data_IF_807085714134
#
_entry.id   IF_807085714134
#
_cell.length_a   1.000
_cell.length_b   1.000
_cell.length_c   1.000
_cell.angle_alpha   90.00
_cell.angle_beta   90.00
_cell.angle_gamma   90.00
#
_symmetry.space_group_name_H-M   'P 1'
#
loop_
_entity.id
_entity.type
_entity.pdbx_description
1 polymer ?
#
# COMPACT_ATOMS: atom_id res chain seq x y z
N UNK A 1 -48.69 -42.28 17.74
CA UNK A 1 -48.12 -43.01 18.72
C UNK A 1 -46.38 -43.04 18.92
N UNK A 2 -46.06 -42.81 19.56
CA UNK A 2 -44.52 -43.12 20.24
C UNK A 2 -44.56 -43.46 21.06
N UNK A 3 -43.88 -45.08 21.18
CA UNK A 3 -43.72 -45.92 22.09
C UNK A 3 -42.35 -45.48 22.49
N UNK A 4 -41.93 -44.77 23.66
CA UNK A 4 -41.29 -44.62 24.66
C UNK A 4 -40.60 -46.17 25.34
N UNK A 5 -39.15 -45.81 25.79
CA UNK A 5 -39.01 -46.71 26.77
C UNK A 5 -37.60 -45.89 27.51
N UNK A 6 -37.78 -46.02 29.05
CA UNK A 6 -37.47 -45.64 30.07
C UNK A 6 -36.24 -45.86 30.65
N UNK A 7 -35.74 -44.89 31.16
CA UNK A 7 -34.56 -44.58 32.19
C UNK A 7 -33.81 -45.38 32.92
N UNK A 8 -31.93 -44.89 33.28
CA UNK A 8 -31.51 -45.68 34.28
C UNK A 8 -31.06 -46.62 33.98
N UNK A 9 -29.28 -46.73 34.66
CA UNK A 9 -28.63 -45.66 35.47
C UNK A 9 -27.37 -45.92 34.96
N UNK A 10 -26.16 -45.18 35.56
CA UNK A 10 -24.96 -45.27 36.55
C UNK A 10 -25.06 -44.17 37.02
N UNK A 11 -24.72 -43.78 38.92
CA UNK A 11 -24.45 -42.84 39.52
C UNK A 11 -23.64 -43.11 40.06
N UNK A 12 -22.16 -42.76 39.79
CA UNK A 12 -21.31 -42.98 40.51
C UNK A 12 -20.57 -42.08 40.94
N UNK A 13 -20.89 -41.98 42.52
CA UNK A 13 -19.66 -40.72 43.52
C UNK A 13 -18.50 -41.31 43.53
N UNK A 14 -17.63 -40.84 43.31
CA UNK A 14 -16.35 -40.61 44.77
C UNK A 14 -15.88 -39.25 44.77
N UNK A 15 -15.27 -39.24 46.13
CA UNK A 15 -15.05 -38.54 47.31
C UNK A 15 -14.38 -37.73 46.97
N UNK A 16 -14.50 -36.14 47.19
CA UNK A 16 -13.51 -34.88 47.93
C UNK A 16 -13.09 -35.44 48.95
N UNK A 17 -11.23 -35.73 49.54
CA UNK A 17 -10.27 -35.79 50.07
C UNK A 17 -9.41 -34.35 50.52
N UNK A 18 -9.79 -33.64 50.74
CA UNK A 18 -9.53 -32.41 51.61
C UNK A 18 -7.92 -32.94 52.89
N UNK A 19 -6.78 -32.97 52.54
CA UNK A 19 -5.80 -33.22 53.49
C UNK A 19 -4.67 -31.64 53.25
N UNK A 20 -4.53 -30.60 54.76
CA UNK A 20 -3.93 -29.52 54.76
C UNK A 20 -2.85 -30.27 55.47
N UNK A 21 -1.72 -29.08 55.19
CA UNK A 21 -0.38 -29.08 56.09
C UNK A 21 0.75 -29.96 55.40
N UNK A 22 1.91 -29.38 55.75
CA UNK A 22 3.35 -28.85 56.21
C UNK A 22 4.07 -30.64 55.87
N UNK A 23 5.09 -29.83 54.61
CA UNK A 23 6.42 -30.39 54.56
C UNK A 23 7.35 -29.38 54.24
N UNK A 24 7.84 -28.31 54.82
CA UNK A 24 8.90 -27.34 54.80
C UNK A 24 10.23 -27.59 54.56
N UNK A 25 11.23 -27.36 53.56
CA UNK A 25 12.58 -27.24 53.71
C UNK A 25 13.13 -28.27 52.50
N UNK A 26 14.37 -28.17 52.32
CA UNK A 26 15.03 -28.46 50.98
C UNK A 26 15.01 -29.28 49.83
N UNK A 27 15.07 -27.92 48.89
CA UNK A 27 16.05 -28.17 48.05
C UNK A 27 16.55 -26.57 47.31
N UNK A 28 16.78 -25.64 48.48
CA UNK A 28 17.54 -24.78 47.52
C UNK A 28 19.05 -24.83 47.00
N UNK A 29 19.21 -25.38 46.09
CA UNK A 29 20.88 -25.42 45.07
C UNK A 29 20.66 -25.77 43.82
N UNK A 30 19.49 -25.30 43.35
CA UNK A 30 19.65 -25.89 41.88
C UNK A 30 18.83 -24.99 40.82
N UNK A 31 18.52 -23.10 41.59
CA UNK A 31 18.27 -22.03 41.27
C UNK A 31 19.12 -20.79 40.52
N UNK A 32 20.08 -21.29 40.27
CA UNK A 32 21.48 -20.49 40.18
C UNK A 32 21.64 -19.98 38.40
N UNK A 33 20.97 -20.45 37.75
CA UNK A 33 21.83 -20.77 36.04
C UNK A 33 20.76 -20.36 35.10
N UNK A 34 19.57 -19.77 35.20
CA UNK A 34 19.07 -19.64 34.70
C UNK A 34 18.13 -17.93 34.53
N UNK A 35 19.02 -17.04 35.27
CA UNK A 35 18.88 -15.58 35.12
C UNK A 35 19.89 -14.53 34.05
N UNK A 36 19.82 -15.57 32.83
CA UNK A 36 20.73 -14.80 31.85
C UNK A 36 20.34 -15.56 30.52
N UNK A 37 19.38 -15.73 30.55
CA UNK A 37 18.98 -15.80 28.75
C UNK A 37 17.13 -15.17 28.91
N UNK A 38 16.95 -13.59 29.33
CA UNK A 38 15.86 -13.22 29.73
C UNK A 38 16.10 -12.06 28.99
N UNK A 39 16.75 -11.37 28.17
CA UNK A 39 17.04 -10.00 27.90
C UNK A 39 17.56 -10.54 26.35
N UNK A 40 16.08 -10.38 25.83
CA UNK A 40 16.31 -10.78 24.44
C UNK A 40 14.72 -10.28 23.79
N UNK A 41 13.87 -9.41 24.33
CA UNK A 41 12.24 -9.15 23.74
C UNK A 41 12.55 -7.88 23.96
N UNK A 42 13.14 -6.93 23.25
CA UNK A 42 13.06 -5.12 22.46
C UNK A 42 11.94 -5.62 22.71
N UNK A 43 11.15 -5.45 22.96
CA UNK A 43 9.75 -4.57 22.67
C UNK A 43 10.18 -2.84 22.59
N UNK A 44 10.77 -2.72 21.83
CA UNK A 44 10.56 -1.68 21.04
C UNK A 44 9.09 -0.46 21.49
N UNK A 45 8.88 -0.05 22.96
CA UNK A 45 8.37 0.92 22.81
C UNK A 45 8.57 1.89 21.73
N UNK A 46 8.13 2.25 20.32
CA UNK A 46 7.78 3.20 19.97
C UNK A 46 8.12 4.68 20.93
N UNK A 47 9.31 5.03 20.98
CA UNK A 47 9.27 6.31 21.48
C UNK A 47 8.68 7.69 20.91
N UNK A 48 7.26 7.74 21.02
CA UNK A 48 6.80 8.54 20.29
C UNK A 48 7.10 10.00 20.79
N UNK A 49 7.92 10.28 19.71
CA UNK A 49 9.06 11.71 19.92
C UNK A 49 10.24 11.55 19.08
N UNK A 50 9.80 11.76 17.99
CA UNK A 50 10.94 11.73 16.78
C UNK A 50 11.62 13.44 17.08
N UNK A 51 12.93 13.52 17.70
CA UNK A 51 13.43 14.76 17.69
C UNK A 51 13.05 15.58 16.71
N UNK A 52 12.80 16.94 17.00
CA UNK A 52 13.11 18.08 15.54
C UNK A 52 14.42 17.90 14.74
N UNK A 53 14.44 17.38 13.58
CA UNK A 53 15.20 16.77 12.25
C UNK A 53 15.56 15.69 12.26
N UNK A 54 14.61 14.70 13.00
CA UNK A 54 14.75 13.20 12.65
C UNK A 54 14.46 12.99 11.41
N UNK A 55 15.09 11.81 10.55
CA UNK A 55 15.27 11.45 9.15
C UNK A 55 15.27 10.21 9.07
N UNK A 56 14.90 9.75 8.45
CA UNK A 56 14.83 8.28 7.69
C UNK A 56 15.11 8.08 6.62
N UNK A 57 15.66 7.31 5.71
CA UNK A 57 16.67 6.87 4.27
C UNK A 57 15.94 5.69 3.64
N UNK A 58 15.57 6.39 2.22
CA UNK A 58 15.15 6.23 1.24
C UNK A 58 15.52 5.84 0.05
N UNK A 59 15.86 4.71 -0.28
CA UNK A 59 16.43 4.23 -1.40
C UNK A 59 15.55 4.59 -2.79
N UNK A 60 15.42 4.82 -3.98
CA UNK A 60 15.21 5.03 -5.35
C UNK A 60 15.90 4.91 -6.22
N UNK A 61 15.50 4.51 -7.49
CA UNK A 61 16.01 5.11 -9.00
C UNK A 61 17.01 5.80 -8.84
N UNK A 62 16.97 7.35 -8.50
CA UNK A 62 18.21 8.30 -8.53
C UNK A 62 19.15 8.39 -7.20
N UNK A 63 18.93 7.56 -6.44
CA UNK A 63 19.86 7.31 -6.07
C UNK A 63 19.04 7.53 -4.09
N UNK A 64 19.18 8.28 -2.99
CA UNK A 64 18.79 7.91 -1.67
C UNK A 64 18.45 9.17 -1.28
N UNK A 65 17.48 9.46 -0.72
CA UNK A 65 16.92 10.23 0.06
C UNK A 65 16.67 10.56 1.73
N UNK A 66 16.77 11.43 2.57
CA UNK A 66 16.81 11.86 3.48
C UNK A 66 15.28 12.30 3.95
N UNK A 67 14.06 11.86 4.16
CA UNK A 67 13.49 11.83 4.46
C UNK A 67 13.02 12.66 6.22
N UNK A 68 12.52 13.78 6.45
CA UNK A 68 11.62 14.23 7.41
C UNK A 68 10.86 13.39 8.11
N UNK A 69 10.87 12.96 9.31
CA UNK A 69 9.99 12.45 10.39
C UNK A 69 8.76 13.11 10.47
N UNK A 70 9.16 14.60 10.50
CA UNK A 70 7.82 15.10 10.99
C UNK A 70 7.80 15.95 9.45
N UNK A 71 7.56 15.61 8.77
CA UNK A 71 7.20 16.41 7.45
C UNK A 71 5.21 16.59 7.57
N UNK A 72 5.09 17.78 7.00
CA UNK A 72 3.75 18.01 6.86
C UNK A 72 2.86 18.74 5.68
N UNK A 73 4.18 19.09 4.34
CA UNK A 73 3.53 19.23 3.37
C UNK A 73 4.17 18.46 2.33
N UNK A 74 3.29 17.15 2.14
CA UNK A 74 3.95 16.58 0.93
C UNK A 74 3.45 16.92 -0.26
N UNK A 75 3.92 16.85 -1.53
CA UNK A 75 3.24 17.50 -3.08
C UNK A 75 3.83 16.11 -3.26
N UNK A 76 2.62 15.51 -4.13
CA UNK A 76 2.34 14.30 -4.97
C UNK A 76 2.95 15.02 -6.62
N UNK A 77 3.91 14.26 -6.84
CA UNK A 77 3.75 13.83 -8.75
C UNK A 77 3.86 13.12 -9.03
N UNK A 78 3.45 11.94 -8.91
CA UNK A 78 3.09 10.92 -9.29
C UNK A 78 1.78 10.84 -9.92
N UNK A 79 1.44 9.79 -10.82
CA UNK A 79 -0.23 10.18 -11.86
C UNK A 79 -1.17 9.58 -10.75
N UNK A 80 -0.78 8.92 -9.66
CA UNK A 80 -2.05 7.67 -8.94
C UNK A 80 -1.50 7.64 -7.24
N UNK A 81 -0.35 8.74 -6.92
CA UNK A 81 0.34 8.19 -6.17
C UNK A 81 -0.51 8.76 -4.77
N UNK A 82 -1.37 10.43 -5.49
CA UNK A 82 -2.36 10.70 -4.40
C UNK A 82 -3.12 9.67 -3.63
N UNK A 83 -3.84 9.06 -4.60
CA UNK A 83 -4.81 7.93 -3.96
C UNK A 83 -4.16 6.87 -3.01
N UNK A 84 -2.99 6.37 -3.05
CA UNK A 84 -1.93 5.76 -2.29
C UNK A 84 -1.97 6.68 -0.81
N UNK A 85 -1.22 7.61 -1.25
CA UNK A 85 -1.58 8.70 0.18
C UNK A 85 -2.61 9.08 0.65
N UNK A 86 -3.91 8.90 -0.02
CA UNK A 86 -4.85 8.69 0.92
C UNK A 86 -5.41 7.58 1.65
N UNK A 87 -5.04 6.40 1.14
CA UNK A 87 -5.16 5.49 1.98
C UNK A 87 -4.12 4.88 2.61
N UNK A 88 -3.34 5.48 2.83
CA UNK A 88 -2.80 5.72 4.61
C UNK A 88 -2.66 6.66 5.14
N UNK A 89 -3.73 8.08 4.79
CA UNK A 89 -4.02 8.83 5.67
C UNK A 89 -3.30 9.73 5.63
N UNK A 90 -2.37 9.86 4.69
CA UNK A 90 -2.03 11.47 4.04
C UNK A 90 -2.64 12.12 3.12
N UNK A 91 -2.54 13.73 3.22
CA UNK A 91 -3.31 14.29 2.14
C UNK A 91 -2.02 15.09 1.93
N UNK A 92 -1.97 15.10 0.26
CA UNK A 92 -0.67 15.59 -0.36
C UNK A 92 -1.18 17.53 -0.05
N UNK A 93 -0.93 18.20 -0.68
CA UNK A 93 -1.04 20.07 -0.81
C UNK A 93 -0.61 20.26 -2.47
N UNK A 94 -0.60 19.44 -3.00
CA UNK A 94 0.02 19.59 -4.17
C UNK A 94 -0.17 18.16 -4.98
N UNK A 95 -0.98 17.92 -6.40
CA UNK A 95 -1.34 16.80 -7.26
C UNK A 95 -1.31 16.66 -8.61
N UNK A 96 -0.95 15.43 -9.16
CA UNK A 96 -1.08 15.44 -10.39
C UNK A 96 -2.63 15.12 -10.77
N UNK A 97 -3.10 15.79 -11.49
CA UNK A 97 -4.54 15.29 -12.14
C UNK A 97 -4.78 14.50 -13.51
N UNK A 98 -5.21 13.84 -13.45
CA UNK A 98 -5.66 12.37 -14.51
C UNK A 98 -6.09 13.28 -15.74
N UNK A 99 -7.26 14.05 -15.29
CA UNK A 99 -8.33 14.51 -16.35
C UNK A 99 -8.03 15.81 -16.38
N UNK A 100 -8.26 16.37 -17.63
CA UNK A 100 -8.42 17.90 -17.67
C UNK A 100 -9.70 18.35 -17.02
N UNK A 101 -9.90 19.25 -16.33
CA UNK A 101 -10.98 19.82 -16.03
C UNK A 101 -12.15 20.17 -17.52
N UNK A 102 -13.42 19.50 -17.11
CA UNK A 102 -14.59 19.71 -18.13
C UNK A 102 -14.42 18.54 -17.88
N UNK A 103 -14.12 17.61 -17.96
CA UNK A 103 -14.64 15.96 -17.94
C UNK A 103 -15.53 15.29 -16.75
N UNK A 104 -15.66 14.54 -16.91
CA UNK A 104 -16.43 13.52 -15.59
C UNK A 104 -15.71 12.45 -15.31
N UNK A 105 -15.28 12.36 -14.37
CA UNK A 105 -15.25 13.16 -13.24
C UNK A 105 -14.06 14.38 -13.84
N UNK A 106 -14.63 15.26 -13.17
CA UNK A 106 -14.00 16.82 -13.38
C UNK A 106 -12.41 17.01 -13.31
N UNK A 107 -12.07 15.97 -11.50
CA UNK A 107 -11.01 16.25 -11.30
C UNK A 107 -11.02 14.65 -10.63
N UNK A 108 -9.31 14.35 -10.07
CA UNK A 108 -9.39 13.40 -9.36
C UNK A 108 -10.06 13.12 -7.69
N UNK A 109 -9.80 14.48 -7.08
CA UNK A 109 -10.60 14.43 -5.65
C UNK A 109 -12.02 13.95 -5.85
N UNK A 110 -12.66 13.91 -6.63
CA UNK A 110 -13.96 13.52 -7.11
C UNK A 110 -14.56 12.03 -7.74
N UNK A 111 -13.04 11.15 -7.60
CA UNK A 111 -14.04 9.88 -7.71
C UNK A 111 -13.96 9.05 -6.46
N UNK A 112 -15.62 8.46 -6.84
CA UNK A 112 -16.09 7.84 -5.86
C UNK A 112 -15.25 6.79 -4.82
N UNK A 113 -14.31 6.36 -4.71
CA UNK A 113 -13.66 5.63 -3.59
C UNK A 113 -12.26 6.84 -3.23
N UNK A 114 -12.08 7.83 -3.57
CA UNK A 114 -11.68 8.71 -2.96
C UNK A 114 -12.13 10.02 -2.36
N UNK A 115 -13.12 10.71 -2.62
CA UNK A 115 -14.56 12.07 -2.33
C UNK A 115 -14.15 11.90 -0.76
N UNK A 116 -14.63 10.94 -0.21
CA UNK A 116 -14.70 11.14 1.57
C UNK A 116 -13.20 10.75 2.20
N UNK A 117 -12.09 10.82 1.35
CA UNK A 117 -10.91 10.52 2.31
C UNK A 117 -10.27 11.89 1.53
N UNK A 118 -10.65 12.37 1.05
CA UNK A 118 -10.18 14.06 0.57
C UNK A 118 -10.87 14.75 1.93
N UNK A 119 -12.28 14.65 2.74
CA UNK A 119 -12.91 15.20 3.63
C UNK A 119 -12.81 16.99 3.49
N UNK A 120 -13.51 17.67 2.12
CA UNK A 120 -13.09 18.85 1.54
C UNK A 120 -11.37 19.71 1.70
N UNK A 121 -10.56 18.89 1.82
CA UNK A 121 -9.30 19.17 1.50
C UNK A 121 -9.12 19.30 0.07
N UNK A 122 -8.44 20.25 -0.92
CA UNK A 122 -8.33 20.55 -2.20
C UNK A 122 -6.97 20.81 -2.96
N UNK A 123 -6.43 19.85 -3.29
CA UNK A 123 -4.96 20.24 -3.41
C UNK A 123 -4.78 20.80 -4.29
N UNK A 124 -3.62 21.90 -4.84
CA UNK A 124 -3.09 22.43 -5.77
C UNK A 124 -2.84 21.43 -7.24
N UNK A 125 -3.24 22.02 -8.24
CA UNK A 125 -2.93 21.15 -9.48
C UNK A 125 -1.22 21.71 -9.99
N UNK A 126 -0.08 20.66 -9.41
CA UNK A 126 1.33 20.96 -10.23
C UNK A 126 1.42 20.16 -11.53
N UNK A 127 0.49 19.42 -11.93
CA UNK A 127 0.40 19.17 -13.43
C UNK A 127 -0.93 18.17 -13.70
N UNK A 128 -1.34 18.65 -15.16
CA UNK A 128 -1.99 17.91 -15.42
C UNK A 128 -1.81 17.02 -16.64
N UNK A 129 -2.49 15.55 -16.35
CA UNK A 129 -2.35 14.44 -17.74
C UNK A 129 -2.09 15.21 -18.90
N UNK A 130 -0.86 14.82 -19.45
CA UNK A 130 -0.87 15.22 -21.03
C UNK A 130 -0.12 16.60 -21.20
N UNK A 131 0.01 17.37 -20.02
CA UNK A 131 0.81 18.28 -20.11
C UNK A 131 2.50 18.31 -19.14
N UNK A 132 3.18 19.53 -18.73
CA UNK A 132 4.59 19.10 -18.16
C UNK A 132 4.08 19.59 -16.88
N UNK A 133 4.93 18.77 -16.00
CA UNK A 133 5.14 19.69 -14.44
C UNK A 133 5.52 21.11 -14.08
N UNK A 134 4.85 21.86 -13.42
CA UNK A 134 4.66 22.70 -13.05
C UNK A 134 5.57 23.11 -11.93
N UNK A 135 6.87 23.17 -12.09
CA UNK A 135 8.02 23.39 -10.86
C UNK A 135 8.30 24.47 -10.01
N UNK A 136 7.61 25.43 -10.60
CA UNK A 136 7.25 27.09 -9.89
C UNK A 136 5.91 26.66 -9.07
N UNK A 137 4.57 26.08 -9.56
CA UNK A 137 3.72 25.76 -8.18
C UNK A 137 4.41 24.62 -7.27
N UNK A 138 5.21 23.44 -7.50
CA UNK A 138 5.53 23.07 -6.71
C UNK A 138 6.22 23.94 -5.43
N UNK A 139 7.35 24.50 -6.07
CA UNK A 139 8.24 25.10 -5.25
C UNK A 139 7.29 26.37 -4.42
N UNK A 140 6.31 27.18 -4.64
CA UNK A 140 5.16 27.63 -4.49
C UNK A 140 4.42 27.04 -3.21
N UNK A 141 4.18 25.93 -3.10
CA UNK A 141 3.43 24.89 -2.16
C UNK A 141 4.66 24.57 -1.06
N UNK A 142 5.75 25.51 -1.28
CA UNK A 142 6.64 25.01 0.04
C UNK A 142 6.93 23.66 0.83
N UNK A 143 7.44 22.36 -0.34
CA UNK A 143 6.95 21.07 0.51
C UNK A 143 8.37 21.22 1.55
N UNK A 144 7.45 19.89 2.26
CA UNK A 144 8.96 19.40 3.03
C UNK A 144 9.14 17.95 2.77
N UNK A 145 8.47 17.62 1.69
CA UNK A 145 8.23 16.24 1.29
C UNK A 145 7.63 16.01 -0.54
N UNK A 146 8.59 15.28 -1.72
CA UNK A 146 8.02 15.49 -2.97
C UNK A 146 7.76 14.11 -3.04
N UNK A 147 7.26 13.30 -3.66
CA UNK A 147 6.86 11.91 -4.19
C UNK A 147 6.47 11.39 -5.44
N UNK A 148 7.02 11.03 -6.06
CA UNK A 148 7.04 10.63 -7.86
C UNK A 148 7.12 9.31 -7.93
N UNK A 149 6.30 8.43 -7.44
CA UNK A 149 6.96 6.90 -7.48
C UNK A 149 6.21 6.30 -9.07
N UNK A 150 4.73 6.37 -9.26
CA UNK A 150 4.36 6.27 -10.38
C UNK A 150 4.38 7.42 -11.60
N UNK A 151 5.42 7.88 -12.06
CA UNK A 151 5.44 9.22 -12.77
C UNK A 151 6.74 9.06 -13.70
N UNK A 152 6.36 9.87 -14.82
CA UNK A 152 7.54 9.89 -16.01
C UNK A 152 8.90 11.35 -15.63
N UNK A 153 8.93 11.26 -14.14
CA UNK A 153 10.00 12.71 -13.99
C UNK A 153 11.14 11.74 -14.67
N UNK A 154 12.00 12.99 -15.30
CA UNK A 154 13.13 12.07 -15.69
C UNK A 154 14.29 12.31 -14.47
N UNK A 155 15.89 12.20 -14.52
CA UNK A 155 16.92 12.40 -13.97
C UNK A 155 16.76 13.56 -13.48
N UNK A 156 16.87 14.36 -14.58
CA UNK A 156 16.82 15.92 -14.45
C UNK A 156 15.50 16.87 -14.30
N UNK A 157 14.48 16.31 -13.76
CA UNK A 157 13.44 16.90 -12.87
C UNK A 157 13.32 16.45 -11.28
N UNK A 158 13.88 14.66 -11.64
CA UNK A 158 14.26 15.33 -9.90
C UNK A 158 15.29 15.71 -9.25
N UNK A 159 16.31 15.86 -10.08
CA UNK A 159 17.25 17.19 -9.83
C UNK A 159 16.70 18.53 -9.30
N UNK A 160 15.34 18.90 -10.11
CA UNK A 160 15.05 20.11 -9.62
C UNK A 160 14.28 19.87 -8.80
N UNK A 161 13.48 18.95 -8.31
CA UNK A 161 12.39 18.94 -7.69
C UNK A 161 13.09 18.38 -6.10
N UNK A 162 14.59 18.00 -6.20
CA UNK A 162 15.23 17.87 -4.82
C UNK A 162 15.57 18.89 -4.65
N UNK A 163 16.18 19.99 -5.45
CA UNK A 163 16.39 21.47 -5.25
C UNK A 163 14.99 22.42 -4.25
N UNK A 164 13.67 21.67 -4.25
CA UNK A 164 12.68 22.29 -3.92
C UNK A 164 12.82 21.43 -2.79
N UNK A 165 12.62 20.46 -2.70
CA UNK A 165 12.57 19.51 -1.35
C UNK A 165 12.93 18.30 -1.24
N UNK A 166 13.10 17.44 -0.05
CA UNK A 166 13.44 15.76 -0.19
C UNK A 166 12.26 15.64 -0.99
N UNK A 167 12.73 14.46 -1.99
CA UNK A 167 12.15 13.53 -3.59
C UNK A 167 12.54 12.39 -3.26
N UNK A 168 11.60 11.39 -3.16
CA UNK A 168 11.83 10.29 -3.57
C UNK A 168 10.79 9.87 -4.69
N UNK A 169 11.60 9.25 -5.51
CA UNK A 169 11.31 8.21 -6.77
C UNK A 169 11.07 6.92 -7.00
N UNK A 170 10.38 6.52 -7.87
CA UNK A 170 10.29 4.83 -7.95
C UNK A 170 11.18 3.93 -7.42
N UNK A 171 10.99 2.72 -7.10
CA UNK A 171 12.36 1.65 -6.44
C UNK A 171 13.27 1.24 -7.18
N UNK A 172 14.21 1.41 -6.49
CA UNK A 172 15.91 1.18 -7.44
C UNK A 172 16.10 0.36 -8.42
N UNK A 173 15.34 -1.33 -8.00
CA UNK A 173 15.32 -2.16 -9.51
C UNK A 173 14.30 -2.16 -10.08
N UNK A 174 13.18 -1.29 -10.37
CA UNK A 174 12.05 -0.80 -11.14
C UNK A 174 12.48 -0.42 -12.32
N UNK A 175 12.81 -0.76 -13.41
CA UNK A 175 13.08 -0.11 -14.48
C UNK A 175 12.07 0.53 -15.73
N UNK A 176 10.82 0.40 -15.66
CA UNK A 176 9.85 0.87 -15.62
C UNK A 176 8.70 1.16 -14.70
N UNK A 177 8.78 2.28 -14.07
CA UNK A 177 7.68 2.90 -13.05
C UNK A 177 6.23 2.70 -13.62
N UNK A 178 5.94 2.54 -14.15
CA UNK A 178 4.28 2.42 -15.18
C UNK A 178 4.21 0.62 -15.41
N UNK A 179 5.45 -0.22 -15.23
CA UNK A 179 5.01 -1.50 -15.14
C UNK A 179 4.97 -2.55 -14.24
N UNK A 180 5.66 -1.70 -13.05
CA UNK A 180 5.77 -2.07 -11.72
C UNK A 180 4.26 -2.59 -11.00
N UNK A 181 4.32 -3.97 -10.37
CA UNK A 181 3.28 -4.20 -9.83
C UNK A 181 2.86 -3.38 -9.09
N UNK A 182 1.17 -2.60 -8.83
CA UNK A 182 0.44 -1.97 -7.83
C UNK A 182 1.10 -1.91 -6.49
N UNK A 183 1.37 -3.11 -5.97
CA UNK A 183 1.83 -3.16 -4.18
C UNK A 183 2.96 -2.77 -3.85
N UNK A 184 3.82 -2.80 -4.96
CA UNK A 184 5.36 -2.43 -5.20
C UNK A 184 5.54 -1.00 -5.33
N UNK A 185 4.63 -0.24 -5.91
CA UNK A 185 4.07 1.31 -5.93
C UNK A 185 3.54 1.38 -4.74
N UNK A 186 2.77 0.83 -4.36
CA UNK A 186 2.19 1.41 -2.86
C UNK A 186 3.17 1.15 -1.81
N UNK A 187 4.13 0.35 -1.45
CA UNK A 187 5.09 0.05 -0.89
C UNK A 187 5.88 0.98 -0.68
N UNK A 188 6.83 1.08 -2.05
CA UNK A 188 7.51 2.38 -2.17
C UNK A 188 7.06 4.09 -1.73
N UNK A 189 5.77 4.16 -2.18
CA UNK A 189 5.41 5.40 -1.07
C UNK A 189 5.12 5.67 -0.36
N UNK A 190 4.32 4.29 0.28
CA UNK A 190 4.38 4.44 2.04
C UNK A 190 5.58 4.53 2.76
N UNK A 191 6.37 3.88 2.02
CA UNK A 191 7.95 3.87 2.62
C UNK A 191 7.90 5.24 2.40
N UNK A 192 8.23 5.89 1.60
CA UNK A 192 8.75 7.60 1.25
C UNK A 192 7.73 8.14 2.57
N UNK A 193 6.91 7.41 3.23
CA UNK A 193 5.99 8.28 3.96
C UNK A 193 5.65 7.72 5.12
N UNK A 194 6.45 7.30 5.59
CA UNK A 194 6.70 6.19 6.68
C UNK A 194 5.48 5.63 7.76
N UNK A 195 4.33 4.70 6.17
CA UNK A 195 3.21 4.53 6.40
C UNK A 195 3.38 3.08 5.95
N UNK A 196 4.39 2.04 6.17
CA UNK A 196 4.52 0.64 5.55
C UNK A 196 3.87 -0.33 6.18
N UNK A 197 2.73 0.36 7.63
CA UNK A 197 2.23 -0.97 8.28
C UNK A 197 0.73 -0.56 7.74
N UNK A 198 0.30 0.81 7.67
CA UNK A 198 -0.92 0.93 7.10
C UNK A 198 -0.97 0.37 5.58
N UNK A 199 -0.17 0.75 4.87
CA UNK A 199 0.13 0.08 3.47
C UNK A 199 -0.31 -1.75 2.93
N UNK A 200 0.95 -2.14 3.89
CA UNK A 200 0.59 -3.57 3.89
C UNK A 200 -0.49 -3.96 4.24
N UNK A 201 -1.16 -3.46 5.56
CA UNK A 201 -2.93 -3.54 5.53
C UNK A 201 -3.56 -3.55 4.80
N UNK A 202 -3.96 -2.11 3.75
CA UNK A 202 -4.32 -1.77 2.34
C UNK A 202 -4.33 -2.82 1.58
N UNK A 203 -2.87 -2.97 1.36
CA UNK A 203 -2.56 -4.08 -0.24
C UNK A 203 -3.09 -5.52 0.81
N UNK A 204 -3.30 -5.93 2.08
CA UNK A 204 -4.04 -7.25 2.22
C UNK A 204 -4.80 -7.71 2.02
N UNK A 205 -5.73 -6.36 2.12
CA UNK A 205 -7.50 -5.98 2.27
C UNK A 205 -7.98 -6.36 0.84
N UNK A 206 -7.19 -5.28 -0.35
CA UNK A 206 -7.59 -5.76 -1.69
C UNK A 206 -6.97 -6.68 -2.09
N UNK A 207 -6.06 -7.73 -1.89
CA UNK A 207 -5.54 -8.80 -2.26
C UNK A 207 -6.56 -9.56 -1.90
N UNK A 208 -7.18 -9.64 -0.51
CA UNK A 208 -8.16 -10.97 0.11
C UNK A 208 -9.05 -10.66 -0.77
N UNK A 209 -9.82 -9.16 -1.56
CA UNK A 209 -10.93 -8.96 -1.71
C UNK A 209 -11.08 -9.63 -3.50
N UNK A 210 -10.12 -9.30 -3.88
CA UNK A 210 -9.56 -10.01 -5.18
C UNK A 210 -9.56 -11.48 -5.29
N UNK A 211 -9.07 -12.39 -4.23
CA UNK A 211 -9.14 -13.40 -3.99
C UNK A 211 -10.10 -14.23 -3.92
N UNK A 212 -11.33 -13.14 -2.69
CA UNK A 212 -12.73 -13.56 -2.55
C UNK A 212 -13.30 -13.78 -4.02
N UNK A 213 -13.25 -12.94 -4.87
CA UNK A 213 -13.91 -12.50 -5.94
C UNK A 213 -13.61 -13.73 -7.30
N UNK A 214 -12.36 -13.97 -7.08
CA UNK A 214 -11.82 -14.96 -7.75
C UNK A 214 -12.71 -16.53 -7.93
N UNK A 215 -12.76 -16.31 -6.37
CA UNK A 215 -13.38 -17.63 -5.71
C UNK A 215 -14.85 -17.64 -5.95
N UNK A 216 -15.60 -16.82 -6.04
CA UNK A 216 -16.88 -16.22 -6.30
C UNK A 216 -17.48 -16.65 -7.89
N UNK A 217 -16.79 -16.35 -8.55
CA UNK A 217 -16.61 -16.34 -9.75
C UNK A 217 -15.81 -16.90 -10.81
N UNK A 218 -15.45 -18.42 -10.60
CA UNK A 218 -14.41 -19.44 -11.38
C UNK A 218 -14.84 -19.61 -12.96
N UNK A 219 -16.35 -18.68 -12.98
CA UNK A 219 -16.50 -18.89 -14.30
C UNK A 219 -15.43 -17.98 -15.28
N UNK A 220 -14.66 -16.51 -14.43
CA UNK A 220 -13.69 -16.18 -15.14
C UNK A 220 -12.25 -16.51 -15.67
N UNK A 221 -12.00 -17.79 -15.27
CA UNK A 221 -10.62 -18.73 -15.73
C UNK A 221 -10.97 -19.60 -16.87
N UNK A 222 -12.63 -19.66 -17.07
CA UNK A 222 -13.18 -20.01 -18.83
C UNK A 222 -12.73 -18.93 -19.83
N UNK A 223 -12.92 -17.87 -19.50
CA UNK A 223 -12.71 -16.41 -20.76
C UNK A 223 -11.49 -15.93 -20.98
N UNK A 224 -11.05 -15.43 -21.87
CA UNK A 224 -10.52 -14.11 -22.10
C UNK A 224 -11.03 -12.70 -21.89
N UNK A 225 -9.99 -12.19 -21.38
CA UNK A 225 -10.56 -10.24 -21.22
C UNK A 225 -9.28 -9.27 -21.41
N UNK A 226 -9.56 -8.42 -22.32
CA UNK A 226 -8.37 -7.31 -22.54
C UNK A 226 -8.84 -6.15 -21.96
N UNK A 227 -8.12 -4.98 -21.48
CA UNK A 227 -8.30 -3.89 -20.55
C UNK A 227 -8.01 -3.23 -22.27
N UNK A 228 -8.65 -2.01 -22.35
CA UNK A 228 -8.26 -1.47 -23.32
C UNK A 228 -8.75 0.32 -23.05
N UNK A 229 -8.24 0.91 -23.99
CA UNK A 229 -8.61 2.69 -23.92
C UNK A 229 -8.99 2.91 -25.25
N UNK A 230 -10.49 3.39 -25.08
CA UNK A 230 -11.42 3.87 -26.17
C UNK A 230 -10.71 5.74 -26.55
N UNK A 231 -10.13 6.31 -27.42
CA UNK A 231 -9.96 7.61 -27.80
C UNK A 231 -10.12 7.91 -29.08
N UNK A 232 -11.27 8.62 -29.29
CA UNK A 232 -11.69 8.80 -30.41
C UNK A 232 -12.37 7.67 -31.55
N UNK A 233 -11.48 7.39 -32.13
CA UNK A 233 -12.38 6.37 -33.38
C UNK A 233 -10.91 5.05 -33.26
N UNK A 234 -10.08 4.85 -31.84
CA UNK A 234 -9.17 4.55 -32.26
C UNK A 234 -9.04 3.35 -30.48
N UNK A 235 -8.83 2.12 -30.53
CA UNK A 235 -8.63 1.34 -29.04
C UNK A 235 -7.25 1.12 -28.94
N UNK A 236 -6.73 1.03 -27.96
CA UNK A 236 -5.41 1.17 -26.99
C UNK A 236 -5.66 -0.28 -26.57
N UNK A 237 -4.93 -1.39 -26.85
CA UNK A 237 -5.45 -2.44 -25.83
C UNK A 237 -4.29 -2.50 -24.85
N UNK A 238 -4.13 -2.76 -23.32
CA UNK A 238 -3.61 -3.19 -23.14
C UNK A 238 -3.11 -4.19 -22.33
N UNK A 239 -1.43 -4.79 -22.39
CA UNK A 239 -0.81 -6.11 -22.17
C UNK A 239 -1.03 -6.16 -20.97
N UNK A 240 -0.74 -8.19 -21.04
CA UNK A 240 -1.36 -8.36 -19.41
C UNK A 240 -0.05 -7.83 -18.54
N UNK A 241 0.93 -7.70 -18.48
CA UNK A 241 1.98 -7.06 -17.99
C UNK A 241 1.76 -5.40 -17.70
N UNK A 242 0.76 -4.96 -18.12
CA UNK A 242 0.50 -3.33 -17.92
C UNK A 242 -0.82 -3.81 -16.56
N UNK A 243 -0.39 -2.42 -15.68
CA UNK A 243 -1.13 -3.06 -14.15
C UNK A 243 -2.53 -2.81 -14.90
N UNK A 244 -3.64 -2.30 -15.78
CA UNK A 244 -4.96 -2.47 -16.02
C UNK A 244 -4.77 -3.67 -16.32
N UNK A 245 -4.09 -4.18 -17.43
CA UNK A 245 -4.07 -6.22 -17.90
C UNK A 245 -3.98 -6.81 -16.98
N UNK A 246 -2.94 -6.39 -15.93
CA UNK A 246 -2.60 -7.76 -14.89
C UNK A 246 -4.21 -7.21 -13.57
N UNK A 247 -4.76 -6.33 -13.37
CA UNK A 247 -5.82 -6.57 -13.01
C UNK A 247 -6.99 -7.73 -13.32
N UNK A 248 -6.95 -7.46 -14.93
CA UNK A 248 -8.08 -8.98 -15.36
C UNK A 248 -7.22 -10.35 -14.93
N UNK A 249 -6.10 -10.56 -15.10
CA UNK A 249 -5.58 -11.82 -14.70
C UNK A 249 -5.34 -11.97 -13.49
N UNK A 250 -5.65 -11.13 -12.39
CA UNK A 250 -5.47 -11.20 -10.66
C UNK A 250 -6.98 -11.83 -10.74
N UNK A 251 -7.96 -11.19 -11.20
CA UNK A 251 -9.43 -11.29 -11.32
C UNK A 251 -9.53 -13.09 -11.82
N UNK A 252 -8.69 -13.61 -12.09
CA UNK A 252 -8.46 -14.95 -12.89
C UNK A 252 -8.48 -15.12 -14.58
N UNK A 253 -9.20 -14.24 -15.18
CA UNK A 253 -9.46 -14.17 -16.54
C UNK A 253 -8.04 -14.80 -17.19
N UNK A 254 -8.18 -15.27 -18.61
CA UNK A 254 -6.95 -15.56 -19.41
C UNK A 254 -6.70 -14.16 -20.22
N UNK A 255 -5.17 -13.89 -20.39
CA UNK A 255 -5.06 -13.15 -21.35
C UNK A 255 -4.95 -13.46 -22.92
N UNK A 256 -5.00 -12.32 -23.66
CA UNK A 256 -4.83 -12.64 -24.83
C UNK A 256 -3.64 -12.16 -25.41
N UNK A 257 -3.28 -13.60 -25.84
CA UNK A 257 -1.44 -13.57 -26.04
C UNK A 257 -1.44 -12.92 -27.76
N UNK A 258 -2.22 -12.78 -28.20
CA UNK A 258 -2.06 -11.21 -29.66
C UNK A 258 -1.94 -9.86 -29.14
N UNK A 259 -1.93 -9.79 -28.14
CA UNK A 259 -2.00 -8.68 -27.52
C UNK A 259 -0.57 -8.33 -26.97
N UNK A 260 -0.22 -9.36 -26.32
CA UNK A 260 1.14 -9.34 -25.33
C UNK A 260 2.00 -9.45 -26.37
N UNK A 261 2.00 -10.03 -27.55
CA UNK A 261 2.95 -10.35 -28.69
C UNK A 261 3.35 -9.42 -29.47
N UNK A 262 2.23 -8.51 -29.66
CA UNK A 262 1.91 -7.14 -30.51
C UNK A 262 2.57 -6.28 -29.60
N UNK A 263 2.38 -6.12 -28.15
CA UNK A 263 3.22 -5.17 -26.93
C UNK A 263 4.72 -5.46 -26.85
N UNK A 264 5.62 -6.64 -26.92
CA UNK A 264 6.47 -6.82 -27.07
C UNK A 264 6.94 -6.39 -25.20
N UNK A 265 7.81 -5.57 -25.11
CA UNK A 265 8.72 -4.85 -24.17
C UNK A 265 7.65 -3.83 -23.26
N UNK A 266 6.55 -3.68 -24.20
CA UNK A 266 5.81 -2.15 -23.85
C UNK A 266 4.57 -2.80 -23.03
N UNK A 267 3.77 -1.52 -22.85
CA UNK A 267 2.28 -1.40 -22.19
C UNK A 267 1.43 -1.90 -22.63
#
# INVERSE_FOLDING_TARGET
MPTEHDLSAVRGFIRIRRERSAAVTFVALLLGVWLLAACGSATGERDSGAAPGDTYTVEHVYGTTEVPRDYERVVSVGYTDDQTMLAVGVKPVGMVDQYPAGGSPDRNISWPWVEDLWAGTVPEVVMTNGESLNFEKVAALQPDLIVGVYSDITEGDYQRLSAIAPTVAWAPDVADPFVAPWQDTARQIAKALGKEDEAEAAITEITDGMAQAVADHPEFGGRRAVAFSWYDASLAPFASTDVRGKLLTDLGYRPVAEIDQAAGDKF
#
